data_IF_069149732844
#
_entry.id   IF_069149732844
#
_cell.length_a   1.000
_cell.length_b   1.000
_cell.length_c   1.000
_cell.angle_alpha   90.00
_cell.angle_beta   90.00
_cell.angle_gamma   90.00
#
_symmetry.space_group_name_H-M   'P 1'
#
loop_
_entity.id
_entity.type
_entity.pdbx_description
1 polymer ?
#
# COMPACT_ATOMS: atom_id res chain seq x y z
N UNK A 1 -51.85 -47.77 -37.15
CA UNK A 1 -51.90 -46.72 -36.76
C UNK A 1 -52.32 -46.82 -35.22
N UNK A 2 -51.84 -45.62 -34.38
CA UNK A 2 -51.83 -45.68 -33.24
C UNK A 2 -53.51 -45.11 -32.69
N UNK A 3 -54.00 -45.88 -31.82
CA UNK A 3 -55.06 -45.38 -31.39
C UNK A 3 -55.58 -43.99 -30.53
N UNK A 4 -56.35 -43.33 -30.48
CA UNK A 4 -56.18 -42.66 -30.10
C UNK A 4 -56.22 -42.33 -28.40
N UNK A 5 -56.46 -43.69 -27.92
CA UNK A 5 -55.43 -43.25 -26.26
C UNK A 5 -54.24 -43.55 -25.97
N UNK A 6 -53.51 -44.38 -27.27
CA UNK A 6 -52.44 -44.75 -27.14
C UNK A 6 -51.81 -43.11 -27.37
N UNK A 7 -52.42 -42.33 -28.48
CA UNK A 7 -51.56 -40.98 -28.65
C UNK A 7 -52.13 -39.70 -27.53
N UNK A 8 -52.82 -40.44 -26.50
CA UNK A 8 -53.21 -38.99 -25.65
C UNK A 8 -52.25 -39.73 -24.38
N UNK A 9 -51.95 -40.94 -24.31
CA UNK A 9 -51.02 -41.28 -23.17
C UNK A 9 -49.68 -41.07 -23.42
N UNK A 10 -49.10 -41.16 -24.87
CA UNK A 10 -47.85 -40.25 -25.08
C UNK A 10 -47.76 -38.75 -24.96
N UNK A 11 -49.19 -38.21 -24.95
CA UNK A 11 -49.10 -36.72 -24.78
C UNK A 11 -48.39 -36.13 -23.25
N UNK A 12 -49.45 -37.21 -22.42
CA UNK A 12 -49.27 -37.01 -20.95
C UNK A 12 -47.91 -37.22 -20.63
N UNK A 13 -47.33 -38.73 -21.57
CA UNK A 13 -45.70 -38.86 -21.23
C UNK A 13 -44.99 -38.31 -21.81
N UNK A 14 -45.29 -37.07 -22.86
CA UNK A 14 -43.88 -36.34 -22.80
C UNK A 14 -44.15 -35.25 -22.10
N UNK A 15 -45.68 -34.43 -22.17
CA UNK A 15 -45.62 -33.90 -21.43
C UNK A 15 -44.98 -33.54 -19.15
N UNK A 16 -45.10 -34.63 -19.30
CA UNK A 16 -44.56 -35.03 -17.67
C UNK A 16 -42.72 -34.60 -17.85
N UNK A 17 -42.32 -35.61 -18.66
CA UNK A 17 -40.96 -35.71 -19.48
C UNK A 17 -40.35 -33.72 -19.79
N UNK A 18 -41.66 -32.99 -20.06
CA UNK A 18 -41.10 -31.51 -20.33
C UNK A 18 -41.16 -30.98 -18.62
N UNK A 19 -42.03 -31.16 -18.02
CA UNK A 19 -42.31 -30.53 -16.57
C UNK A 19 -40.68 -31.17 -15.71
N UNK A 20 -40.38 -32.37 -15.86
CA UNK A 20 -39.34 -32.43 -15.42
C UNK A 20 -37.88 -31.92 -15.72
N UNK A 21 -37.66 -31.89 -17.36
CA UNK A 21 -36.50 -31.26 -17.70
C UNK A 21 -36.59 -29.78 -17.30
N UNK A 22 -37.97 -29.08 -17.14
CA UNK A 22 -38.12 -27.90 -16.75
C UNK A 22 -37.78 -27.38 -15.13
N UNK A 23 -37.93 -28.40 -14.64
CA UNK A 23 -37.65 -28.25 -13.18
C UNK A 23 -35.87 -28.41 -12.99
N UNK A 24 -35.15 -28.97 -13.91
CA UNK A 24 -34.00 -29.42 -13.53
C UNK A 24 -33.38 -27.99 -14.22
N UNK A 25 -34.07 -27.64 -15.31
CA UNK A 25 -33.43 -25.79 -15.69
C UNK A 25 -33.80 -24.98 -14.86
N UNK A 26 -34.81 -25.14 -13.79
CA UNK A 26 -34.94 -23.87 -12.71
C UNK A 26 -33.86 -24.32 -11.99
N UNK A 27 -33.44 -25.52 -11.56
CA UNK A 27 -32.70 -25.73 -10.47
C UNK A 27 -31.24 -25.32 -10.60
N UNK A 28 -31.10 -25.74 -11.90
CA UNK A 28 -29.50 -25.45 -12.28
C UNK A 28 -29.22 -23.87 -12.61
N UNK A 29 -30.38 -23.11 -12.86
CA UNK A 29 -30.58 -21.31 -12.94
C UNK A 29 -30.30 -21.00 -11.57
N UNK A 30 -30.98 -22.21 -10.42
CA UNK A 30 -30.59 -21.31 -9.10
C UNK A 30 -29.36 -21.74 -8.97
N UNK A 31 -28.90 -22.79 -8.98
CA UNK A 31 -27.18 -23.15 -8.68
C UNK A 31 -25.84 -22.01 -9.40
N UNK A 32 -26.91 -21.65 -10.58
CA UNK A 32 -25.83 -20.55 -11.52
C UNK A 32 -25.62 -19.24 -11.00
N UNK A 33 -27.13 -18.84 -10.25
CA UNK A 33 -27.41 -17.92 -9.46
C UNK A 33 -26.28 -17.26 -8.58
N UNK A 34 -26.80 -18.67 -7.40
CA UNK A 34 -25.93 -19.06 -6.11
C UNK A 34 -24.30 -18.99 -6.30
N UNK A 35 -23.63 -19.36 -7.22
CA UNK A 35 -22.26 -19.52 -7.89
C UNK A 35 -21.88 -17.73 -7.92
N UNK A 36 -23.13 -16.75 -8.79
CA UNK A 36 -22.39 -16.08 -9.12
C UNK A 36 -22.83 -14.61 -8.15
N UNK A 37 -23.42 -15.22 -6.90
CA UNK A 37 -23.40 -14.43 -5.52
C UNK A 37 -21.81 -14.62 -4.85
N UNK A 38 -21.71 -15.34 -4.97
CA UNK A 38 -20.41 -16.34 -4.53
C UNK A 38 -19.22 -15.67 -4.96
N UNK A 39 -19.12 -15.61 -6.60
CA UNK A 39 -18.14 -14.96 -7.06
C UNK A 39 -18.06 -13.41 -7.18
N UNK A 40 -18.97 -12.92 -6.65
CA UNK A 40 -19.18 -11.24 -5.96
C UNK A 40 -18.60 -10.93 -4.49
N UNK A 41 -19.02 -11.56 -3.93
CA UNK A 41 -18.61 -12.07 -2.60
C UNK A 41 -16.81 -12.06 -2.63
N UNK A 42 -16.64 -13.03 -3.54
CA UNK A 42 -14.89 -13.21 -3.46
C UNK A 42 -14.43 -11.80 -4.44
N UNK A 43 -15.03 -11.33 -5.41
CA UNK A 43 -14.73 -10.11 -6.03
C UNK A 43 -13.99 -9.07 -4.52
N UNK A 44 -15.45 -8.99 -4.02
CA UNK A 44 -15.09 -7.90 -2.63
C UNK A 44 -14.01 -8.23 -1.87
N UNK A 45 -14.02 -9.69 -1.35
CA UNK A 45 -12.42 -9.56 -0.60
C UNK A 45 -11.53 -9.54 -1.14
N UNK A 46 -11.31 -9.79 -2.67
CA UNK A 46 -10.47 -9.51 -3.40
C UNK A 46 -10.01 -8.01 -3.69
N UNK A 47 -10.82 -7.40 -3.56
CA UNK A 47 -10.46 -5.63 -3.63
C UNK A 47 -10.39 -5.25 -1.70
N UNK A 48 -10.49 -6.05 -1.12
CA UNK A 48 -10.46 -5.22 0.71
C UNK A 48 -8.88 -6.05 0.53
N UNK A 49 -8.53 -7.01 0.23
CA UNK A 49 -6.80 -7.54 0.02
C UNK A 49 -5.98 -6.73 -0.51
N UNK A 50 -6.65 -6.27 -1.94
CA UNK A 50 -5.79 -5.13 -2.60
C UNK A 50 -5.61 -3.97 -1.94
N UNK A 51 -6.49 -3.35 -1.14
CA UNK A 51 -6.56 -1.98 -0.45
C UNK A 51 -5.53 -2.55 0.41
N UNK A 52 -5.68 -3.50 1.31
CA UNK A 52 -4.86 -3.76 2.69
C UNK A 52 -3.45 -3.88 2.04
N UNK A 53 -2.99 -4.91 0.97
CA UNK A 53 -1.84 -4.41 0.18
C UNK A 53 -1.17 -2.95 -0.20
N UNK A 54 -2.07 -2.44 -1.09
CA UNK A 54 -2.13 -0.95 -1.46
C UNK A 54 -1.44 -0.15 0.44
N UNK A 55 -2.47 -0.30 1.32
CA UNK A 55 -1.58 0.15 2.24
C UNK A 55 -0.54 -0.06 3.38
N UNK A 56 -0.10 -1.10 3.15
CA UNK A 56 0.77 -2.06 3.27
C UNK A 56 1.84 -1.52 2.93
N UNK A 57 2.04 -1.17 1.72
CA UNK A 57 2.97 -0.68 0.95
C UNK A 57 3.10 1.12 1.36
N UNK A 58 1.99 1.87 1.15
CA UNK A 58 2.05 3.05 1.91
C UNK A 58 2.85 3.16 3.44
N UNK A 59 2.63 2.43 3.98
CA UNK A 59 3.52 1.81 5.36
C UNK A 59 5.09 1.93 5.49
N UNK A 60 5.20 0.92 4.50
CA UNK A 60 6.75 0.58 4.29
C UNK A 60 7.22 1.78 3.81
N UNK A 61 6.74 2.55 2.80
CA UNK A 61 7.67 3.56 2.09
C UNK A 61 8.08 4.52 3.07
N UNK A 62 7.00 5.25 3.85
CA UNK A 62 7.25 5.82 5.04
C UNK A 62 7.73 5.68 6.01
N UNK A 63 7.92 4.09 5.96
CA UNK A 63 9.40 3.92 7.05
C UNK A 63 10.28 3.34 6.60
N UNK A 64 10.72 3.53 5.38
CA UNK A 64 12.01 4.25 4.51
C UNK A 64 12.25 5.25 4.32
N UNK A 65 11.38 6.04 4.14
CA UNK A 65 12.06 7.87 4.30
C UNK A 65 12.14 7.94 5.83
N UNK A 66 11.59 7.36 6.86
CA UNK A 66 11.77 7.78 8.03
C UNK A 66 13.11 6.97 8.30
N UNK A 67 13.60 5.73 7.98
CA UNK A 67 15.13 5.16 8.39
C UNK A 67 15.75 6.04 7.37
N UNK A 68 15.95 6.72 6.23
CA UNK A 68 16.52 7.45 5.31
C UNK A 68 16.89 8.71 6.03
N UNK A 69 16.08 9.83 6.61
CA UNK A 69 16.38 10.84 7.10
C UNK A 69 17.26 10.69 8.85
N UNK A 70 17.01 9.06 9.30
CA UNK A 70 17.59 9.09 10.70
C UNK A 70 19.37 8.38 10.10
N UNK A 71 18.85 7.64 9.26
CA UNK A 71 20.37 7.78 8.64
C UNK A 71 20.96 8.91 8.37
N UNK A 72 20.61 9.92 8.27
CA UNK A 72 21.48 11.18 7.46
C UNK A 72 20.95 11.64 8.62
N UNK A 73 20.77 11.38 9.61
CA UNK A 73 20.66 12.47 11.09
C UNK A 73 22.15 11.72 11.96
N UNK A 74 21.99 10.26 11.76
CA UNK A 74 22.91 9.69 12.52
C UNK A 74 24.34 10.28 12.29
N UNK A 75 24.91 10.36 10.90
CA UNK A 75 25.99 10.67 9.65
C UNK A 75 26.47 11.59 9.77
N UNK A 76 25.33 13.00 10.13
CA UNK A 76 25.49 14.00 10.97
C UNK A 76 26.07 14.26 12.03
N UNK A 77 25.34 13.81 13.26
CA UNK A 77 26.22 13.39 14.25
C UNK A 77 27.05 13.27 14.25
N UNK A 78 27.80 11.97 13.66
CA UNK A 78 29.04 10.95 13.94
C UNK A 78 30.16 12.30 13.19
N UNK A 79 29.78 13.15 12.13
CA UNK A 79 30.28 14.24 11.50
C UNK A 79 30.81 14.86 12.99
N UNK A 80 29.79 16.04 13.44
CA UNK A 80 29.81 16.66 14.42
C UNK A 80 30.42 16.17 15.85
N UNK A 81 30.60 15.17 16.32
CA UNK A 81 31.41 14.41 17.65
C UNK A 81 33.12 14.62 16.68
N UNK A 82 33.43 14.22 15.03
CA UNK A 82 34.31 13.88 14.65
C UNK A 82 35.16 15.52 14.46
N UNK A 83 34.32 16.70 14.32
CA UNK A 83 34.99 17.94 13.99
C UNK A 83 35.47 18.24 15.50
N UNK A 84 34.51 18.35 16.43
CA UNK A 84 34.60 18.67 17.73
C UNK A 84 35.87 18.04 18.74
N UNK A 85 35.97 16.37 18.17
CA UNK A 85 36.85 16.07 18.77
C UNK A 85 38.32 16.73 18.04
N UNK A 86 38.36 16.81 16.87
CA UNK A 86 39.55 17.50 16.11
C UNK A 86 39.57 18.83 16.82
N UNK A 87 39.16 19.35 17.36
CA UNK A 87 39.07 20.58 17.44
C UNK A 87 39.56 20.40 18.93
N UNK A 88 38.70 19.50 20.10
CA UNK A 88 39.52 19.42 21.12
C UNK A 88 41.29 18.87 21.24
N UNK A 89 41.82 18.20 20.17
CA UNK A 89 42.76 18.04 19.80
C UNK A 89 44.14 18.75 19.50
N UNK A 90 43.42 19.94 18.51
CA UNK A 90 44.02 21.06 18.59
C UNK A 90 44.17 22.13 19.54
N UNK A 91 42.82 21.83 20.55
CA UNK A 91 43.56 22.95 21.71
C UNK A 91 43.87 22.02 22.44
N UNK A 92 44.28 20.87 23.09
CA UNK A 92 45.43 20.69 23.52
C UNK A 92 46.87 20.85 23.36
N UNK A 93 47.06 20.61 22.00
CA UNK A 93 48.39 21.08 21.36
C UNK A 93 48.53 22.51 21.50
N UNK A 94 47.89 23.36 21.34
CA UNK A 94 47.95 24.59 21.61
C UNK A 94 47.78 25.65 23.30
N UNK A 95 47.43 24.35 24.42
CA UNK A 95 47.43 24.48 25.70
C UNK A 95 48.98 24.04 25.38
N UNK A 96 49.80 22.91 24.84
CA UNK A 96 50.77 21.79 25.56
C UNK A 96 52.05 23.31 25.30
N UNK A 97 51.96 23.85 24.02
CA UNK A 97 52.76 25.19 23.59
C UNK A 97 52.80 26.31 24.66
N UNK A 98 51.60 26.41 25.21
CA UNK A 98 51.53 27.38 26.47
C UNK A 98 52.44 27.07 27.79
N UNK A 99 51.69 25.73 28.02
CA UNK A 99 52.63 25.38 29.52
C UNK A 99 54.05 25.33 29.14
N UNK A 100 54.71 24.61 28.25
CA UNK A 100 56.09 24.93 27.63
C UNK A 100 56.69 26.39 27.97
N UNK A 101 56.08 27.53 26.60
CA UNK A 101 56.52 29.00 27.04
C UNK A 101 56.44 29.14 28.84
N UNK A 102 55.52 29.02 29.73
CA UNK A 102 55.00 29.44 30.88
C UNK A 102 56.56 28.53 31.55
N UNK A 103 56.70 27.17 31.34
CA UNK A 103 58.23 27.01 32.07
C UNK A 103 59.26 27.41 31.93
N UNK A 104 59.11 28.28 30.12
CA UNK A 104 60.77 28.97 30.36
C UNK A 104 60.68 30.19 30.69
N UNK A 105 59.58 31.13 30.58
CA UNK A 105 59.29 32.37 31.10
C UNK A 105 59.23 32.53 33.21
N UNK A 106 59.38 31.26 33.33
CA UNK A 106 59.42 30.90 35.06
C UNK A 106 60.70 30.42 35.19
N UNK A 107 61.50 29.81 34.63
CA UNK A 107 62.80 29.59 34.49
C UNK A 107 63.41 30.59 34.51
N UNK A 108 63.27 31.87 33.25
CA UNK A 108 64.21 32.92 33.15
C UNK A 108 63.66 34.41 34.31
N UNK A 109 62.44 33.86 35.00
CA UNK A 109 62.06 34.64 35.65
C UNK A 109 63.17 33.81 37.29
N UNK A 110 63.22 32.97 38.01
CA UNK A 110 63.87 32.22 38.55
C UNK A 110 65.70 32.81 38.20
N UNK A 111 66.39 32.38 37.01
CA UNK A 111 67.38 32.63 37.09
C UNK A 111 67.36 34.49 36.91
N UNK A 112 67.08 35.46 36.93
CA UNK A 112 66.79 36.81 37.23
C UNK A 112 66.75 37.05 38.87
N UNK A 113 65.83 36.43 39.26
CA UNK A 113 65.39 36.45 40.90
C UNK A 113 67.28 36.14 41.41
N UNK A 114 67.68 34.52 41.02
CA UNK A 114 69.05 34.31 41.62
C UNK A 114 70.08 35.39 41.76
N UNK A 115 70.32 36.01 40.27
CA UNK A 115 71.09 37.04 40.18
C UNK A 115 71.00 38.47 40.62
N UNK A 116 69.86 38.38 41.19
CA UNK A 116 69.17 39.72 42.03
C UNK A 116 69.26 39.30 43.65
N UNK A 117 69.57 38.62 43.70
CA UNK A 117 69.85 37.66 44.83
C UNK A 117 68.17 37.30 45.84
N UNK A 118 67.42 37.70 45.49
CA UNK A 118 66.05 37.71 45.67
C UNK A 118 65.85 39.12 46.77
N UNK A 119 66.18 40.40 46.26
CA UNK A 119 66.42 41.55 46.63
C UNK A 119 65.12 42.49 45.59
N UNK A 120 63.77 42.76 46.49
CA UNK A 120 62.97 43.16 45.36
C UNK A 120 63.32 44.96 45.19
N UNK A 121 63.68 44.76 43.31
CA UNK A 121 63.62 46.37 42.69
C UNK A 121 62.90 46.96 42.63
N UNK A 122 63.16 47.88 44.02
CA UNK A 122 61.46 48.66 43.50
C UNK A 122 62.00 50.20 42.31
N UNK A 123 61.43 49.51 41.35
CA UNK A 123 61.95 50.82 39.92
C UNK A 123 61.70 52.32 40.54
N UNK A 124 60.41 52.67 41.47
CA UNK A 124 60.18 53.79 41.78
C UNK A 124 60.98 54.86 42.63
N UNK A 125 61.97 53.72 43.04
CA UNK A 125 63.06 54.41 44.31
C UNK A 125 64.44 54.55 43.57
N UNK A 126 65.10 53.57 42.49
CA UNK A 126 66.27 53.73 41.74
C UNK A 126 66.01 54.56 40.87
N UNK A 127 64.57 55.42 40.22
CA UNK A 127 64.46 55.99 39.23
C UNK A 127 64.93 57.37 40.27
N UNK A 128 64.52 57.56 41.21
CA UNK A 128 64.45 59.20 42.16
C UNK A 128 66.04 58.75 42.40
N UNK A 129 66.59 58.12 42.33
CA UNK A 129 68.02 58.07 42.90
C UNK A 129 68.42 58.47 41.64
N UNK A 130 68.43 58.00 40.34
CA UNK A 130 68.83 58.49 39.29
C UNK A 130 68.53 59.87 38.93
N UNK A 131 67.37 60.65 38.62
CA UNK A 131 67.15 61.69 39.01
C UNK A 131 67.62 62.29 39.77
N UNK A 132 67.85 62.26 41.00
CA UNK A 132 68.77 62.99 41.93
C UNK A 132 70.53 62.66 42.05
N UNK A 133 70.73 62.07 41.69
CA UNK A 133 72.19 61.27 40.81
C UNK A 133 72.39 62.52 39.79
N UNK A 134 71.44 62.62 38.77
CA UNK A 134 71.47 63.07 37.64
C UNK A 134 71.78 64.66 37.78
N UNK A 135 70.95 65.19 38.38
CA UNK A 135 70.46 66.63 39.02
C UNK A 135 71.49 67.00 40.10
N UNK A 136 72.54 66.22 40.67
CA UNK A 136 73.46 66.57 41.76
C UNK A 136 75.04 66.39 40.74
N UNK A 137 75.50 65.81 40.03
CA UNK A 137 76.12 65.88 38.78
C UNK A 137 76.29 67.10 37.71
N UNK A 138 75.04 67.79 37.31
CA UNK A 138 74.76 68.87 36.76
C UNK A 138 74.74 70.03 37.49
N UNK A 139 74.89 69.97 38.82
CA UNK A 139 75.60 71.15 39.41
C UNK A 139 76.60 71.26 40.30
N UNK A 140 77.14 70.38 40.17
CA UNK A 140 78.82 69.97 41.26
C UNK A 140 79.82 70.27 39.91
N UNK A 141 81.09 71.10 40.47
CA UNK A 141 82.37 70.71 39.80
C UNK A 141 83.37 69.69 39.78
N UNK A 142 82.82 68.76 38.72
CA UNK A 142 83.98 67.24 38.71
C UNK A 142 85.20 67.45 38.61
N UNK A 143 85.71 66.03 39.14
CA UNK A 143 87.41 65.87 39.42
C UNK A 143 87.38 64.54 37.75
N UNK A 144 87.91 64.52 37.45
CA UNK A 144 87.89 63.11 36.37
C UNK A 144 87.62 61.84 37.11
N UNK A 145 88.57 60.79 37.87
CA UNK A 145 88.11 60.30 38.81
C UNK A 145 86.68 59.80 39.42
N UNK A 146 86.50 60.96 39.76
CA UNK A 146 84.90 60.95 40.46
C UNK A 146 83.85 60.96 39.55
N UNK A 147 83.70 61.88 38.18
CA UNK A 147 83.49 61.54 36.81
C UNK A 147 82.89 59.66 36.70
N UNK A 148 84.11 59.11 36.99
CA UNK A 148 84.33 57.59 36.82
C UNK A 148 83.54 56.70 37.32
N UNK A 149 83.85 56.68 38.27
CA UNK A 149 82.26 56.37 39.61
C UNK A 149 81.50 56.73 39.62
N UNK A 150 81.17 57.56 39.29
CA UNK A 150 79.80 58.49 39.26
C UNK A 150 79.28 57.95 37.69
N UNK A 151 79.77 57.80 36.72
CA UNK A 151 79.38 56.99 35.97
C UNK A 151 78.90 55.39 35.84
N UNK A 152 80.17 54.83 36.88
CA UNK A 152 79.90 53.82 37.36
C UNK A 152 78.14 53.23 37.74
N UNK A 153 78.63 53.95 39.06
CA UNK A 153 77.60 53.66 39.73
C UNK A 153 76.26 54.14 39.11
N UNK A 154 76.08 55.21 38.06
CA UNK A 154 74.47 55.17 37.60
C UNK A 154 74.13 54.09 36.67
N UNK A 155 75.46 53.74 35.94
CA UNK A 155 74.92 52.24 34.74
C UNK A 155 75.31 51.21 36.19
N UNK A 156 75.55 50.79 36.71
CA UNK A 156 75.05 50.00 37.78
C UNK A 156 73.60 50.27 38.31
N UNK A 157 72.77 51.12 38.50
CA UNK A 157 71.16 51.45 38.80
C UNK A 157 71.30 51.43 37.78
N UNK A 158 71.36 51.78 36.35
CA UNK A 158 70.45 51.53 35.24
C UNK A 158 70.58 49.72 34.78
N UNK A 159 71.20 49.22 35.01
CA UNK A 159 71.25 47.64 35.10
C UNK A 159 70.35 47.27 35.84
N UNK A 160 70.39 47.28 36.96
CA UNK A 160 69.33 47.15 38.24
C UNK A 160 67.68 47.41 37.62
N UNK A 161 67.43 48.72 36.83
CA UNK A 161 66.23 49.26 37.01
C UNK A 161 66.33 48.34 35.47
N UNK A 162 66.77 48.58 34.47
CA UNK A 162 66.73 47.05 33.31
C UNK A 162 66.10 45.91 33.39
N UNK A 163 67.02 45.40 34.45
CA UNK A 163 66.58 44.15 35.46
C UNK A 163 64.81 44.09 35.64
N UNK A 164 64.76 44.89 36.39
CA UNK A 164 63.29 45.22 36.74
C UNK A 164 62.06 45.51 35.83
N UNK A 165 62.37 46.15 34.86
CA UNK A 165 61.65 45.87 33.87
C UNK A 165 61.39 44.94 33.33
N UNK A 166 62.68 43.98 32.94
CA UNK A 166 62.28 43.23 32.72
C UNK A 166 61.49 41.90 33.27
N UNK A 167 61.56 42.08 34.74
CA UNK A 167 60.83 40.81 35.46
C UNK A 167 59.69 41.47 35.58
N UNK A 168 59.04 42.31 35.69
CA UNK A 168 57.63 42.94 35.18
C UNK A 168 56.83 42.29 34.18
N UNK A 169 57.56 42.45 32.86
CA UNK A 169 57.46 41.86 31.57
C UNK A 169 57.61 40.67 31.33
N UNK A 170 57.99 39.65 31.88
CA UNK A 170 58.05 38.43 32.32
C UNK A 170 56.69 38.02 32.93
N UNK A 171 56.62 38.96 34.23
CA UNK A 171 55.64 38.22 35.52
C UNK A 171 54.32 38.63 34.46
N UNK A 172 54.49 39.65 34.04
CA UNK A 172 52.61 40.07 33.07
C UNK A 172 53.01 38.74 31.47
N UNK A 173 53.63 38.52 30.94
CA UNK A 173 53.55 37.33 29.98
C UNK A 173 53.09 35.77 30.94
N UNK A 174 53.70 35.72 32.15
CA UNK A 174 53.06 34.60 32.68
C UNK A 174 51.78 34.39 32.87
N UNK A 175 51.12 35.71 33.60
CA UNK A 175 49.65 35.89 33.86
C UNK A 175 49.34 35.92 32.60
N UNK A 176 49.23 36.48 31.63
CA UNK A 176 48.44 36.11 30.38
C UNK A 176 48.38 34.59 29.59
N UNK A 177 49.51 34.23 30.00
CA UNK A 177 49.30 32.96 29.49
C UNK A 177 48.84 31.86 30.16
N UNK A 178 48.90 32.23 31.37
CA UNK A 178 47.77 31.56 32.91
C UNK A 178 46.14 31.67 32.40
N UNK A 179 46.05 32.75 31.94
CA UNK A 179 44.79 33.27 31.64
C UNK A 179 44.27 32.99 30.39
N UNK A 180 45.08 32.86 29.01
CA UNK A 180 44.84 31.90 28.49
C UNK A 180 44.33 30.13 28.41
N UNK A 181 45.47 30.09 29.18
CA UNK A 181 45.45 28.16 29.60
C UNK A 181 43.83 28.03 29.97
N UNK A 182 43.92 28.95 30.99
CA UNK A 182 42.43 28.81 31.61
C UNK A 182 41.00 29.02 30.51
N UNK A 183 41.08 30.34 29.80
CA UNK A 183 40.47 29.80 28.32
C UNK A 183 39.93 28.83 27.84
N UNK A 184 41.32 28.12 27.87
CA UNK A 184 41.45 26.79 26.42
C UNK A 184 40.61 25.49 27.67
N UNK A 185 40.90 25.48 28.85
CA UNK A 185 40.30 24.51 29.84
C UNK A 185 38.53 24.66 30.11
N UNK A 186 37.63 25.77 29.88
CA UNK A 186 36.74 26.21 30.21
C UNK A 186 36.23 26.03 28.97
N UNK A 187 36.64 26.40 27.40
CA UNK A 187 36.24 25.79 26.51
C UNK A 187 36.60 24.08 25.77
N UNK A 188 37.17 23.79 26.26
CA UNK A 188 37.55 22.36 26.30
C UNK A 188 36.67 21.27 27.18
N UNK A 189 36.18 22.38 28.09
CA UNK A 189 34.52 21.85 28.86
C UNK A 189 33.45 21.84 28.06
N UNK A 190 33.23 22.62 27.37
CA UNK A 190 31.92 22.55 26.72
C UNK A 190 31.88 22.35 25.62
N UNK A 191 33.46 22.04 24.67
CA UNK A 191 33.13 20.58 23.96
C UNK A 191 32.94 19.27 24.34
N UNK A 192 33.51 19.18 25.51
CA UNK A 192 33.04 17.65 25.97
C UNK A 192 31.60 17.39 26.72
N UNK A 193 31.13 18.55 27.22
CA UNK A 193 29.84 18.36 27.40
C UNK A 193 28.94 18.53 26.08
N UNK A 194 29.20 19.08 25.07
CA UNK A 194 28.08 18.85 23.58
C UNK A 194 28.71 17.49 22.86
N UNK A 195 29.55 17.05 23.04
CA UNK A 195 30.21 15.66 22.48
C UNK A 195 29.26 14.68 23.52
N UNK A 196 29.35 14.84 24.75
CA UNK A 196 28.32 13.94 25.37
C UNK A 196 27.08 13.70 25.01
N UNK A 197 26.51 15.00 25.04
CA UNK A 197 24.90 15.18 24.45
C UNK A 197 24.40 14.38 22.84
N UNK A 198 25.49 14.82 21.73
CA UNK A 198 25.50 14.08 21.01
C UNK A 198 25.57 12.90 20.55
N UNK A 199 26.32 12.13 22.01
CA UNK A 199 26.38 10.82 21.77
C UNK A 199 25.63 10.52 22.44
N UNK A 200 24.37 10.72 23.25
CA UNK A 200 23.13 10.89 23.96
C UNK A 200 22.20 11.05 22.57
N UNK A 201 22.05 11.84 21.34
CA UNK A 201 21.03 11.90 20.53
C UNK A 201 21.94 10.68 19.73
N UNK A 202 22.79 10.26 19.26
CA UNK A 202 23.22 8.89 18.74
C UNK A 202 22.53 8.18 18.77
N UNK A 203 22.79 7.39 19.91
CA UNK A 203 22.05 6.39 20.61
C UNK A 203 20.59 6.41 20.95
N UNK A 204 19.60 7.71 20.87
CA UNK A 204 17.81 7.30 20.64
C UNK A 204 17.62 7.39 19.26
N UNK A 205 18.52 8.03 18.44
CA UNK A 205 18.51 7.55 17.13
C UNK A 205 18.86 6.52 16.70
N UNK A 206 19.67 5.37 17.05
CA UNK A 206 20.36 4.08 16.97
C UNK A 206 18.97 3.34 17.51
N UNK A 207 18.29 3.83 18.55
CA UNK A 207 16.67 3.15 19.46
C UNK A 207 15.67 3.13 18.06
N UNK A 208 15.74 4.25 17.59
CA UNK A 208 14.59 4.88 16.73
C UNK A 208 14.86 3.85 15.62
N UNK A 209 15.88 3.61 15.05
CA UNK A 209 16.58 2.92 13.78
C UNK A 209 16.05 1.34 13.86
N UNK A 210 16.31 1.29 15.24
CA UNK A 210 15.99 -0.53 15.49
C UNK A 210 14.45 -0.58 15.66
N UNK A 211 13.61 0.07 16.36
CA UNK A 211 12.53 0.33 15.97
C UNK A 211 11.77 0.07 15.04
N UNK A 212 12.30 1.10 13.82
CA UNK A 212 11.58 1.32 12.78
C UNK A 212 11.46 0.04 11.60
N UNK A 213 13.00 -0.98 11.96
CA UNK A 213 13.26 -2.18 11.46
C UNK A 213 12.45 -3.24 11.50
N UNK A 214 12.22 -3.12 12.84
CA UNK A 214 11.48 -4.46 13.16
C UNK A 214 10.28 -4.10 12.76
N UNK A 215 9.40 -2.98 12.92
CA UNK A 215 8.26 -2.63 12.29
C UNK A 215 8.14 -2.91 11.07
N UNK A 216 9.11 -2.46 10.12
CA UNK A 216 8.76 -3.01 8.58
C UNK A 216 9.42 -4.40 8.59
N UNK A 217 9.79 -5.59 9.47
CA UNK A 217 10.12 -6.89 9.22
C UNK A 217 8.52 -7.04 9.37
N UNK A 218 7.16 -6.56 10.66
CA UNK A 218 6.26 -7.18 10.73
C UNK A 218 5.37 -6.84 9.64
N UNK A 219 5.68 -5.35 8.98
CA UNK A 219 4.23 -4.82 7.37
C UNK A 219 5.17 -6.16 6.54
N UNK A 220 6.18 -6.15 6.20
CA UNK A 220 6.93 -7.65 5.35
C UNK A 220 5.90 -8.66 5.46
N UNK A 221 6.19 -9.44 7.13
CA UNK A 221 5.18 -10.61 6.84
C UNK A 221 4.08 -10.83 6.80
N UNK A 222 3.45 -9.12 6.82
CA UNK A 222 1.68 -8.67 7.10
C UNK A 222 1.34 -9.34 5.13
N UNK A 223 2.15 -8.07 4.71
CA UNK A 223 2.65 -8.38 3.05
C UNK A 223 2.23 -9.75 2.33
N UNK A 224 2.81 -10.39 3.11
CA UNK A 224 3.30 -12.29 2.67
C UNK A 224 1.89 -12.88 2.88
N UNK A 225 1.33 -12.55 4.14
CA UNK A 225 -0.26 -13.21 4.68
C UNK A 225 -1.01 -12.36 3.41
N UNK A 226 -1.11 -11.26 3.28
CA UNK A 226 -1.85 -10.57 2.25
C UNK A 226 -2.02 -11.08 0.34
N UNK A 227 -0.18 -11.77 0.56
CA UNK A 227 -0.55 -11.95 -1.01
C UNK A 227 -0.87 -13.49 -0.95
N UNK A 228 -0.54 -14.31 -0.40
CA UNK A 228 -1.15 -15.88 -0.04
C UNK A 228 -2.63 -15.76 -0.21
N UNK A 229 -3.13 -15.28 0.98
CA UNK A 229 -4.57 -14.87 0.96
C UNK A 229 -5.01 -14.14 -0.87
N UNK A 230 -4.20 -13.65 -0.99
CA UNK A 230 -4.97 -12.95 -2.65
C UNK A 230 -4.79 -13.86 -3.57
N UNK A 231 -4.01 -14.98 -3.62
CA UNK A 231 -4.05 -15.91 -4.28
C UNK A 231 -4.81 -17.25 -4.43
N UNK A 232 -5.08 -17.51 -3.03
CA UNK A 232 -6.41 -18.69 -2.46
C UNK A 232 -7.16 -17.85 -3.36
N UNK A 233 -7.93 -16.54 -3.40
CA UNK A 233 -8.66 -16.25 -3.63
C UNK A 233 -9.10 -15.81 -4.67
N UNK A 234 -7.95 -15.78 -5.90
CA UNK A 234 -8.02 -15.85 -7.08
C UNK A 234 -8.43 -17.14 -7.80
N UNK A 235 -7.95 -18.65 -7.30
CA UNK A 235 -7.70 -19.78 -7.44
C UNK A 235 -9.58 -19.82 -6.91
N UNK A 236 -9.86 -20.36 -6.06
CA UNK A 236 -11.37 -20.09 -5.67
C UNK A 236 -12.45 -19.53 -6.47
N UNK A 237 -11.50 -17.59 -7.09
CA UNK A 237 -12.50 -17.15 -8.13
C UNK A 237 -12.54 -18.06 -9.77
N UNK A 238 -11.73 -18.68 -9.90
CA UNK A 238 -11.11 -19.91 -10.93
C UNK A 238 -11.75 -20.87 -11.01
N UNK A 239 -11.87 -21.72 -10.14
CA UNK A 239 -12.69 -22.73 -9.43
C UNK A 239 -14.40 -22.21 -10.00
N UNK A 240 -14.85 -21.61 -9.36
CA UNK A 240 -16.15 -21.09 -8.90
C UNK A 240 -16.78 -20.71 -10.91
N UNK A 241 -15.72 -19.97 -11.17
CA UNK A 241 -16.02 -19.88 -12.90
C UNK A 241 -16.20 -20.92 -13.59
N UNK A 242 -15.61 -21.61 -13.46
CA UNK A 242 -15.36 -23.09 -14.33
C UNK A 242 -16.57 -23.96 -14.28
N UNK A 243 -17.23 -23.78 -12.68
CA UNK A 243 -18.23 -24.55 -12.26
C UNK A 243 -19.77 -23.96 -12.92
N UNK A 244 -19.60 -22.63 -13.16
CA UNK A 244 -20.64 -21.46 -13.45
C UNK A 244 -20.22 -22.26 -14.92
N UNK A 245 -19.08 -22.30 -16.08
CA UNK A 245 -19.47 -22.75 -17.57
C UNK A 245 -19.65 -24.17 -17.64
N UNK A 246 -19.74 -24.74 -16.31
CA UNK A 246 -20.51 -26.27 -16.75
C UNK A 246 -21.89 -26.00 -16.64
N UNK A 247 -22.39 -25.74 -15.41
CA UNK A 247 -23.53 -25.63 -15.26
C UNK A 247 -24.29 -24.90 -16.40
N UNK A 248 -24.06 -23.93 -16.95
CA UNK A 248 -24.17 -22.75 -18.16
C UNK A 248 -24.59 -24.00 -19.39
N UNK A 249 -23.49 -25.28 -19.83
CA UNK A 249 -23.31 -25.59 -20.71
C UNK A 249 -25.04 -27.14 -20.39
N UNK A 250 -24.75 -27.15 -18.98
CA UNK A 250 -25.82 -28.54 -18.60
C UNK A 250 -27.36 -27.70 -19.00
N UNK A 251 -27.26 -26.96 -18.54
CA UNK A 251 -28.70 -26.19 -18.50
C UNK A 251 -28.66 -25.61 -19.95
N UNK A 252 -27.75 -25.59 -21.20
CA UNK A 252 -28.23 -25.10 -22.34
C UNK A 252 -28.42 -26.35 -23.22
N UNK A 253 -28.01 -27.53 -22.66
CA UNK A 253 -28.25 -29.33 -23.39
C UNK A 253 -29.55 -29.21 -22.67
N UNK A 254 -29.99 -29.01 -21.57
CA UNK A 254 -31.68 -29.10 -20.92
C UNK A 254 -32.17 -28.44 -21.64
N UNK A 255 -32.23 -27.27 -22.03
CA UNK A 255 -33.11 -26.58 -23.07
C UNK A 255 -33.21 -27.13 -24.56
N UNK A 256 -32.00 -27.85 -25.05
CA UNK A 256 -32.30 -28.44 -26.31
C UNK A 256 -33.00 -30.13 -26.05
N UNK A 257 -32.81 -30.28 -25.25
CA UNK A 257 -34.04 -31.62 -24.47
C UNK A 257 -35.31 -31.02 -24.66
N UNK A 258 -35.76 -30.27 -23.96
CA UNK A 258 -36.81 -29.53 -23.71
C UNK A 258 -37.70 -29.09 -25.31
N UNK A 259 -36.55 -28.66 -26.25
CA UNK A 259 -37.19 -28.35 -27.24
C UNK A 259 -37.56 -29.59 -28.25
N UNK A 260 -36.72 -30.65 -28.00
CA UNK A 260 -36.81 -31.86 -29.16
C UNK A 260 -38.23 -32.45 -28.32
N UNK A 261 -38.32 -32.12 -27.22
CA UNK A 261 -40.04 -33.31 -26.35
C UNK A 261 -40.57 -31.72 -26.70
N UNK A 262 -40.57 -30.88 -26.87
CA UNK A 262 -41.97 -29.83 -27.36
C UNK A 262 -41.80 -30.46 -28.81
N UNK A 263 -40.81 -30.45 -29.80
CA UNK A 263 -41.49 -30.51 -31.57
C UNK A 263 -42.09 -32.18 -31.29
N UNK A 264 -41.82 -32.87 -30.55
CA UNK A 264 -42.38 -34.27 -30.40
C UNK A 264 -43.99 -34.55 -30.11
N UNK A 265 -44.01 -33.13 -29.17
CA UNK A 265 -45.51 -33.02 -28.40
C UNK A 265 -46.49 -32.70 -29.55
N UNK A 266 -46.16 -31.37 -30.18
CA UNK A 266 -46.72 -30.79 -31.71
C UNK A 266 -46.87 -31.90 -32.68
N UNK A 267 -45.95 -32.96 -33.12
CA UNK A 267 -45.72 -33.90 -33.60
C UNK A 267 -47.20 -35.51 -33.06
N UNK A 268 -47.26 -35.46 -32.05
CA UNK A 268 -48.35 -35.88 -31.20
C UNK A 268 -49.04 -35.34 -31.50
N UNK A 269 -49.84 -33.75 -30.96
CA UNK A 269 -50.93 -33.09 -31.27
C UNK A 269 -51.44 -33.32 -32.39
N UNK A 270 -50.81 -32.73 -33.64
CA UNK A 270 -51.10 -32.74 -35.21
C UNK A 270 -51.65 -34.06 -35.04
N UNK A 271 -51.00 -35.35 -34.93
CA UNK A 271 -51.52 -36.64 -35.37
C UNK A 271 -52.80 -36.92 -34.89
N UNK A 272 -53.15 -36.53 -33.75
CA UNK A 272 -54.22 -36.56 -32.67
C UNK A 272 -55.38 -35.88 -33.35
N UNK A 273 -55.85 -34.71 -33.80
CA UNK A 273 -56.14 -33.65 -34.24
C UNK A 273 -56.60 -34.03 -35.88
N UNK A 274 -55.78 -34.90 -36.63
CA UNK A 274 -55.79 -35.39 -37.57
C UNK A 274 -56.58 -36.73 -37.59
N UNK A 275 -56.47 -37.38 -36.49
CA UNK A 275 -57.44 -38.69 -36.23
C UNK A 275 -58.78 -38.35 -35.84
N UNK A 276 -58.80 -37.22 -35.32
CA UNK A 276 -60.44 -36.51 -34.61
C UNK A 276 -61.05 -36.27 -35.52
N UNK A 277 -59.99 -35.79 -36.71
CA UNK A 277 -61.14 -35.29 -38.06
C UNK A 277 -61.16 -36.33 -38.95
N UNK A 278 -60.70 -37.46 -38.88
CA UNK A 278 -60.81 -38.51 -39.72
C UNK A 278 -62.21 -39.21 -39.48
N UNK A 279 -61.83 -39.28 -37.72
CA UNK A 279 -63.21 -39.93 -37.47
C UNK A 279 -64.42 -39.44 -37.50
N UNK A 280 -64.14 -37.78 -37.23
CA UNK A 280 -65.74 -36.87 -37.45
C UNK A 280 -66.01 -37.19 -39.22
N UNK A 281 -64.96 -37.28 -40.31
CA UNK A 281 -65.40 -37.16 -41.39
C UNK A 281 -66.35 -38.74 -41.98
N UNK A 282 -65.66 -39.45 -41.09
CA UNK A 282 -66.23 -41.10 -41.65
C UNK A 282 -67.42 -41.02 -40.92
N UNK A 283 -68.04 -40.63 -39.62
CA UNK A 283 -69.02 -40.41 -39.00
C UNK A 283 -69.59 -40.42 -39.67
N UNK A 284 -69.42 -38.75 -40.66
CA UNK A 284 -70.21 -37.86 -41.14
C UNK A 284 -70.79 -38.62 -42.71
N UNK A 285 -69.65 -38.96 -43.64
CA UNK A 285 -70.04 -40.23 -44.45
C UNK A 285 -70.95 -41.17 -43.80
N UNK A 286 -70.52 -41.84 -42.94
CA UNK A 286 -71.79 -43.19 -43.01
C UNK A 286 -72.87 -42.21 -42.36
N UNK A 287 -72.96 -41.03 -41.94
CA UNK A 287 -74.70 -40.76 -41.40
C UNK A 287 -75.02 -40.18 -42.65
N UNK A 288 -74.36 -39.63 -43.66
CA UNK A 288 -74.88 -39.50 -45.03
C UNK A 288 -74.89 -40.60 -45.88
N UNK A 289 -74.49 -41.69 -45.80
CA UNK A 289 -74.85 -42.98 -46.66
C UNK A 289 -76.02 -43.71 -46.21
N UNK A 290 -76.21 -43.82 -44.67
CA UNK A 290 -77.51 -43.61 -43.81
C UNK A 290 -78.31 -42.98 -43.80
N UNK A 291 -78.32 -41.55 -44.59
CA UNK A 291 -79.32 -41.09 -44.85
C UNK A 291 -79.86 -41.44 -46.13
N UNK A 292 -78.78 -41.12 -46.93
CA UNK A 292 -79.16 -41.74 -48.97
C UNK A 292 -79.93 -43.12 -48.52
N UNK A 293 -79.53 -43.93 -48.00
CA UNK A 293 -79.72 -45.55 -47.65
C UNK A 293 -81.53 -45.10 -47.11
N UNK A 294 -81.86 -44.42 -46.22
CA UNK A 294 -83.13 -44.26 -45.89
C UNK A 294 -83.65 -43.45 -46.92
N UNK A 295 -83.52 -42.37 -47.53
CA UNK A 295 -83.92 -41.54 -48.79
C UNK A 295 -84.65 -42.74 -50.04
N UNK A 296 -83.24 -43.82 -50.27
CA UNK A 296 -83.21 -44.62 -51.50
C UNK A 296 -84.67 -45.57 -50.88
N UNK A 297 -84.94 -46.31 -49.95
CA UNK A 297 -86.08 -47.18 -48.87
C UNK A 297 -87.10 -46.17 -48.96
N UNK A 298 -86.96 -45.08 -48.70
CA UNK A 298 -88.46 -44.23 -49.07
C UNK A 298 -89.00 -44.12 -50.49
N UNK A 299 -87.93 -43.85 -51.29
CA UNK A 299 -88.32 -43.72 -52.85
C UNK A 299 -88.51 -44.88 -53.13
N UNK A 300 -87.96 -45.85 -52.85
CA UNK A 300 -88.67 -47.34 -53.46
C UNK A 300 -89.55 -47.88 -52.95
N UNK A 301 -90.47 -47.54 -52.04
CA UNK A 301 -91.76 -47.82 -51.11
C UNK A 301 -92.62 -46.88 -51.92
N UNK A 302 -92.20 -45.32 -52.64
CA UNK A 302 -93.06 -44.35 -52.79
C UNK A 302 -93.14 -44.69 -54.77
N UNK A 303 -92.03 -45.47 -55.33
CA UNK A 303 -91.95 -45.78 -56.35
C UNK A 303 -92.71 -47.19 -56.69
N UNK A 304 -92.55 -47.97 -55.94
CA UNK A 304 -93.84 -49.31 -55.89
C UNK A 304 -95.15 -48.80 -55.54
N UNK A 305 -95.33 -47.45 -54.72
CA UNK A 305 -97.07 -47.16 -55.17
C UNK A 305 -96.91 -45.99 -56.47
N UNK A 306 -96.31 -45.50 -56.67
CA UNK A 306 -96.33 -44.63 -58.36
C UNK A 306 -96.88 -46.10 -59.22
N UNK A 307 -95.61 -47.17 -59.42
CA UNK A 307 -95.98 -48.48 -60.59
C UNK A 307 -97.52 -49.08 -60.04
N UNK A 308 -98.31 -48.93 -58.91
CA UNK A 308 -99.77 -49.37 -58.80
C UNK A 308 -100.45 -48.49 -59.37
N UNK A 309 -100.46 -47.48 -59.54
CA UNK A 309 -100.83 -46.27 -60.32
C UNK A 309 -102.26 -45.84 -59.19
N UNK A 310 -101.28 -45.48 -58.29
CA UNK A 310 -101.86 -44.39 -57.02
C UNK A 310 -101.21 -43.03 -57.45
N UNK A 311 -102.30 -42.01 -57.52
CA UNK A 311 -101.42 -40.23 -57.11
C UNK A 311 -100.93 -40.27 -56.17
N UNK A 312 -100.07 -39.67 -55.88
CA UNK A 312 -98.57 -39.24 -55.69
C UNK A 312 -98.91 -37.82 -55.16
N UNK A 313 -98.51 -37.07 -53.95
CA UNK A 313 -98.25 -35.49 -53.88
C UNK A 313 -96.90 -34.84 -54.45
N UNK A 314 -97.03 -33.20 -54.68
CA UNK A 314 -95.82 -32.55 -54.73
C UNK A 314 -94.28 -33.10 -53.76
N UNK A 315 -94.87 -33.26 -52.62
CA UNK A 315 -93.79 -33.12 -51.96
C UNK A 315 -93.20 -35.01 -51.88
N UNK A 316 -93.99 -36.04 -52.22
CA UNK A 316 -93.83 -37.11 -52.36
C UNK A 316 -92.82 -37.36 -53.87
N UNK A 317 -93.59 -36.52 -55.00
CA UNK A 317 -92.93 -36.74 -56.77
C UNK A 317 -91.40 -35.90 -56.17
N UNK A 318 -91.15 -34.73 -54.87
CA UNK A 318 -89.64 -34.13 -55.12
C UNK A 318 -88.44 -35.10 -54.33
N UNK A 319 -89.20 -36.04 -53.49
CA UNK A 319 -88.15 -36.72 -52.88
C UNK A 319 -87.81 -38.62 -54.14
N UNK A 320 -88.75 -38.66 -54.81
CA UNK A 320 -88.28 -39.74 -56.01
C UNK A 320 -87.11 -38.93 -57.06
N UNK A 321 -87.38 -37.70 -57.02
CA UNK A 321 -86.46 -36.61 -58.01
C UNK A 321 -85.38 -36.50 -57.51
N UNK A 322 -85.33 -35.90 -55.74
CA UNK A 322 -83.70 -36.07 -54.93
C UNK A 322 -83.42 -37.34 -55.11
N UNK A 323 -84.31 -38.95 -54.61
CA UNK A 323 -83.12 -40.24 -55.12
C UNK A 323 -82.79 -40.29 -56.61
N UNK A 324 -82.93 -39.96 -57.79
CA UNK A 324 -82.60 -40.47 -58.52
C UNK A 324 -83.75 -41.59 -59.34
N UNK A 325 -84.96 -41.47 -59.14
CA UNK A 325 -86.01 -42.27 -59.30
C UNK A 325 -86.42 -42.08 -60.54
N UNK A 326 -86.93 -40.55 -61.18
CA UNK A 326 -87.52 -39.78 -62.02
C UNK A 326 -86.32 -38.72 -62.51
N UNK A 327 -86.00 -38.32 -64.01
CA UNK A 327 -85.18 -37.52 -64.72
C UNK A 327 -85.84 -35.85 -64.14
N UNK A 328 -84.82 -35.31 -64.29
CA UNK A 328 -84.96 -33.91 -63.70
C UNK A 328 -85.64 -33.30 -64.90
N UNK A 329 -86.62 -32.12 -64.95
CA UNK A 329 -87.22 -31.85 -66.21
C UNK A 329 -86.99 -30.04 -65.58
#
# INVERSE_FOLDING_TARGET
MLSKEELLEKIREINSRIDEVQRQIDETTSEINNKRTLLEEIRKELAEVRSHIEGARGRLQKTRELISSLVERKSQIINQIRSLRSELLNMNITMQKYREKLVIYRNLLSTINEYVGGKTLEKDKLKRIIEQLEYFFETSPTNPEWERQFIKYISEIEKELNLADSMEKIKAHIAELKSQIDEFKSKREAIRSEIARLVQDLNTVKQELAQLKASRQEVYKELAKLKERREELKKRREEIKSEILQLALKRKELREKRRALQEELEKYNVLLKALELAERNKARARAREERVESLKERAEVLYNRLLNGERLTHDEIKILIEAGYLPEE
#
